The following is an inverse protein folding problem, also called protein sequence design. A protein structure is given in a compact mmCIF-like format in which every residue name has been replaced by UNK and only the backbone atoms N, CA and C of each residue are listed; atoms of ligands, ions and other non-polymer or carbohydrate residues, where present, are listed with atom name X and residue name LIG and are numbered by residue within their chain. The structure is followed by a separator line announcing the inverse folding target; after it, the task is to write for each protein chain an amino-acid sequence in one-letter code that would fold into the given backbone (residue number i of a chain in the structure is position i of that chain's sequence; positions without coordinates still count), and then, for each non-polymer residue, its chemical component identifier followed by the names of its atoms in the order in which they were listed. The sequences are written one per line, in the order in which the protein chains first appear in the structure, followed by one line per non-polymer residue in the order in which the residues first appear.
data_IF_950191350051
#
_entry.id   IF_950191350051
#
_cell.length_a   1.000
_cell.length_b   1.000
_cell.length_c   1.000
_cell.angle_alpha   90.00
_cell.angle_beta   90.00
_cell.angle_gamma   90.00
#
_symmetry.space_group_name_H-M   'P 1'
#
loop_
_entity.id
_entity.type
_entity.pdbx_description
1 polymer ?
#
# COMPACT_ATOMS: atom_id res chain seq x y z
N UNK A 1 -41.56 -2.94 58.27
CA UNK A 1 -40.42 -2.43 58.32
C UNK A 1 -39.39 -3.82 56.92
N UNK A 2 -39.37 -3.41 55.94
CA UNK A 2 -38.23 -3.45 54.92
C UNK A 2 -36.98 -4.43 55.33
N UNK A 3 -36.44 -4.73 54.73
CA UNK A 3 -35.31 -4.33 53.52
C UNK A 3 -35.68 -5.54 52.46
N UNK A 4 -35.44 -4.79 51.32
CA UNK A 4 -35.01 -5.67 50.20
C UNK A 4 -33.90 -4.66 49.70
N UNK A 5 -32.54 -5.04 49.65
CA UNK A 5 -30.97 -4.45 48.58
C UNK A 5 -31.11 -5.10 47.53
N UNK A 6 -30.62 -3.60 46.98
CA UNK A 6 -30.53 -3.78 46.09
C UNK A 6 -29.06 -4.41 45.13
N UNK A 7 -28.91 -5.74 44.77
CA UNK A 7 -27.79 -6.05 43.96
C UNK A 7 -28.13 -5.93 42.16
N UNK A 8 -28.41 -4.87 41.86
CA UNK A 8 -28.49 -4.54 40.12
C UNK A 8 -26.91 -4.30 39.51
N UNK A 9 -26.46 -3.83 40.57
CA UNK A 9 -24.86 -3.07 40.15
C UNK A 9 -24.07 -3.35 39.96
N UNK A 10 -23.68 -5.15 39.93
CA UNK A 10 -22.22 -5.55 40.16
C UNK A 10 -22.33 -6.32 38.16
N UNK A 11 -23.75 -6.24 37.72
CA UNK A 11 -23.53 -7.30 36.36
C UNK A 11 -23.03 -5.84 34.88
N UNK A 12 -23.94 -4.64 35.08
CA UNK A 12 -23.82 -3.91 33.90
C UNK A 12 -22.64 -2.54 34.11
N UNK A 13 -21.46 -3.28 35.20
CA UNK A 13 -19.81 -2.72 35.29
C UNK A 13 -18.71 -3.12 34.52
N UNK A 14 -19.11 -4.52 34.50
CA UNK A 14 -19.18 -5.84 33.83
C UNK A 14 -18.87 -5.89 32.16
N UNK A 15 -20.37 -6.13 32.00
CA UNK A 15 -20.51 -5.33 30.66
C UNK A 15 -20.10 -4.44 29.80
N UNK A 16 -20.57 -3.07 30.53
CA UNK A 16 -19.66 -2.36 29.76
C UNK A 16 -17.99 -2.00 29.71
N UNK A 17 -17.35 -2.51 30.81
CA UNK A 17 -15.54 -2.50 30.60
C UNK A 17 -15.36 -4.25 29.88
N UNK A 18 -16.03 -4.95 29.51
CA UNK A 18 -15.53 -5.70 28.28
C UNK A 18 -16.17 -4.93 26.94
N UNK A 19 -17.43 -4.29 26.62
CA UNK A 19 -17.65 -3.11 25.28
C UNK A 19 -16.43 -2.83 25.11
N UNK A 20 -16.07 -1.84 26.25
CA UNK A 20 -15.02 -1.08 26.02
C UNK A 20 -13.57 -1.48 25.58
N UNK A 21 -13.33 -2.83 26.17
CA UNK A 21 -12.20 -3.55 25.98
C UNK A 21 -12.45 -4.29 24.32
N UNK A 22 -13.44 -4.42 24.06
CA UNK A 22 -14.04 -4.79 22.13
C UNK A 22 -13.23 -3.62 21.63
N UNK A 23 -13.88 -2.87 21.80
CA UNK A 23 -14.00 -1.45 21.17
C UNK A 23 -12.38 -1.13 21.19
N UNK A 24 -12.13 -0.87 22.29
CA UNK A 24 -9.94 -0.74 22.11
C UNK A 24 -9.35 -2.05 21.21
N UNK A 25 -9.81 -3.50 20.86
CA UNK A 25 -9.44 -4.35 20.71
C UNK A 25 -9.46 -3.65 18.92
N UNK A 26 -10.62 -3.82 18.53
CA UNK A 26 -10.79 -3.11 17.07
C UNK A 26 -10.27 -1.86 16.65
N UNK A 27 -9.79 -1.08 17.87
CA UNK A 27 -9.51 0.43 17.73
C UNK A 27 -7.74 0.45 17.68
N UNK A 28 -7.38 -0.74 18.07
CA UNK A 28 -6.10 -1.25 17.57
C UNK A 28 -5.63 -1.48 16.83
N UNK A 29 -6.18 -2.64 16.27
CA UNK A 29 -6.33 -3.50 15.09
C UNK A 29 -6.53 -2.54 13.54
N UNK A 30 -7.55 -1.48 13.97
CA UNK A 30 -7.85 -0.65 12.70
C UNK A 30 -6.19 -0.33 12.12
N UNK A 31 -5.76 0.64 13.70
CA UNK A 31 -4.53 1.30 13.74
C UNK A 31 -3.10 0.86 13.29
N UNK A 32 -3.45 -0.66 13.76
CA UNK A 32 -2.09 -1.27 13.05
C UNK A 32 -2.04 -1.76 11.65
N UNK A 33 -3.65 -1.92 10.85
CA UNK A 33 -3.43 -2.80 9.83
C UNK A 33 -3.59 -0.73 9.03
N UNK A 34 -3.55 0.13 9.76
CA UNK A 34 -3.69 1.58 8.77
C UNK A 34 -1.65 1.92 9.14
N UNK A 35 -1.29 0.86 10.26
CA UNK A 35 0.42 1.38 10.18
C UNK A 35 0.98 0.33 9.25
N UNK A 36 0.74 -0.36 9.20
CA UNK A 36 1.29 -1.51 7.98
C UNK A 36 0.89 -1.51 6.62
N UNK A 37 -0.40 -0.97 6.40
CA UNK A 37 -0.69 -0.59 5.07
C UNK A 37 0.36 1.24 4.78
N UNK A 38 0.64 1.92 5.73
CA UNK A 38 1.40 2.81 5.42
C UNK A 38 3.13 2.20 5.30
N UNK A 39 3.59 1.77 5.55
CA UNK A 39 4.92 0.79 5.58
C UNK A 39 5.05 0.34 4.28
N UNK A 40 3.93 -0.13 3.81
CA UNK A 40 4.30 -0.92 2.70
C UNK A 40 3.90 0.30 1.53
N UNK A 41 3.18 1.69 1.60
CA UNK A 41 3.32 2.80 0.65
C UNK A 41 4.40 3.32 0.71
N UNK A 42 5.38 3.40 1.70
CA UNK A 42 6.49 3.90 1.84
C UNK A 42 7.78 2.71 1.45
N UNK A 43 7.58 1.77 1.48
CA UNK A 43 8.68 0.85 0.57
C UNK A 43 8.65 0.58 -0.79
N UNK A 44 7.13 1.09 -1.06
CA UNK A 44 6.76 0.93 -2.37
C UNK A 44 7.66 2.62 -2.87
N UNK A 45 7.05 3.21 -2.30
CA UNK A 45 8.11 4.85 -2.77
C UNK A 45 9.43 4.52 -3.11
N UNK A 46 9.93 3.49 -1.70
CA UNK A 46 11.78 3.69 -1.93
C UNK A 46 12.14 2.82 -3.22
N UNK A 47 11.04 2.24 -3.73
CA UNK A 47 11.32 1.08 -5.23
C UNK A 47 11.37 2.09 -6.36
N UNK A 48 10.90 3.37 -6.49
CA UNK A 48 10.64 3.46 -7.52
C UNK A 48 12.27 4.51 -8.04
N UNK A 49 12.19 4.75 -9.08
CA UNK A 49 13.67 5.17 -9.20
C UNK A 49 13.81 6.54 -9.50
N UNK A 50 13.47 7.07 -8.06
CA UNK A 50 12.89 8.79 -8.11
C UNK A 50 14.28 8.60 -6.15
N UNK A 51 15.27 10.07 -6.28
CA UNK A 51 15.89 10.43 -5.51
C UNK A 51 14.57 10.29 -4.04
N UNK A 52 15.23 9.91 -2.95
CA UNK A 52 14.03 9.71 -1.13
C UNK A 52 14.07 11.39 -1.17
N UNK A 53 14.25 12.05 -1.44
CA UNK A 53 14.05 13.69 -0.53
C UNK A 53 12.27 13.82 -1.81
N UNK A 54 12.14 13.34 -2.70
CA UNK A 54 10.96 13.47 -3.68
C UNK A 54 9.85 12.51 -3.24
N UNK A 55 10.25 11.22 -2.97
CA UNK A 55 9.32 9.97 -2.58
C UNK A 55 8.59 9.44 -1.52
N UNK A 56 9.97 10.59 -0.52
CA UNK A 56 8.67 10.93 1.01
C UNK A 56 8.01 12.25 0.90
N UNK A 57 7.61 12.95 -0.58
CA UNK A 57 6.52 13.99 -0.29
C UNK A 57 5.64 13.46 -1.26
N UNK A 58 5.41 12.36 -1.71
CA UNK A 58 4.50 11.88 -2.73
C UNK A 58 3.51 11.72 -1.62
N UNK A 59 2.01 11.60 -2.21
CA UNK A 59 0.59 11.04 -1.58
C UNK A 59 0.91 9.88 -1.94
N UNK A 60 0.08 8.73 -0.91
CA UNK A 60 -0.43 7.32 -1.05
C UNK A 60 -0.88 7.48 -2.95
N UNK A 61 -1.81 8.06 -3.46
CA UNK A 61 -2.15 7.24 -5.02
C UNK A 61 -1.48 7.90 -5.99
N UNK A 62 -0.57 9.21 -5.50
CA UNK A 62 0.73 9.41 -6.67
C UNK A 62 1.46 8.60 -6.48
N UNK A 63 2.00 7.78 -5.73
CA UNK A 63 2.71 6.50 -5.22
C UNK A 63 1.92 5.39 -6.44
N UNK A 64 1.11 5.02 -6.08
CA UNK A 64 0.29 3.87 -6.90
C UNK A 64 0.15 4.41 -8.69
N UNK A 65 -0.19 5.62 -8.90
CA UNK A 65 -0.03 5.74 -10.28
C UNK A 65 1.28 5.98 -10.98
N UNK A 66 2.84 6.49 -10.50
CA UNK A 66 3.37 6.18 -10.32
C UNK A 66 4.24 4.88 -10.73
N UNK A 67 4.37 4.17 -9.63
CA UNK A 67 4.42 2.60 -9.66
C UNK A 67 3.86 1.91 -10.83
N UNK A 68 2.14 2.29 -11.11
CA UNK A 68 2.19 1.92 -12.46
C UNK A 68 2.43 2.36 -13.76
N UNK A 69 2.63 3.63 -13.60
CA UNK A 69 3.28 4.01 -14.75
C UNK A 69 4.59 3.52 -15.38
N UNK A 70 5.63 3.82 -14.09
CA UNK A 70 6.94 2.62 -14.37
C UNK A 70 7.19 1.33 -14.46
N UNK A 71 6.03 0.49 -14.16
CA UNK A 71 5.85 -0.99 -14.19
C UNK A 71 5.54 -1.15 -16.08
N UNK A 72 4.96 -0.41 -16.72
CA UNK A 72 4.27 0.14 -17.77
C UNK A 72 5.42 0.24 -18.64
N UNK A 73 6.29 1.28 -18.25
CA UNK A 73 7.34 1.64 -19.31
C UNK A 73 8.22 0.20 -18.67
N UNK A 74 8.38 0.05 -17.86
CA UNK A 74 9.61 -1.17 -17.80
C UNK A 74 9.07 -2.16 -18.85
N UNK A 75 7.96 -2.41 -18.66
CA UNK A 75 7.71 -3.44 -20.02
C UNK A 75 7.27 -3.26 -21.34
N UNK A 76 7.20 -2.25 -21.48
CA UNK A 76 6.69 -1.85 -22.83
C UNK A 76 8.35 -1.78 -23.40
N UNK A 77 9.64 -1.28 -22.42
CA UNK A 77 11.18 -1.57 -22.68
C UNK A 77 11.32 -2.76 -22.99
N UNK A 78 11.13 -3.89 -21.95
CA UNK A 78 11.27 -5.27 -22.86
C UNK A 78 10.83 -5.53 -23.49
N UNK A 79 9.57 -5.19 -23.79
CA UNK A 79 9.35 -5.56 -25.60
C UNK A 79 9.60 -5.05 -26.61
N UNK A 80 10.57 -3.80 -26.11
CA UNK A 80 11.25 -3.04 -27.13
C UNK A 80 12.53 -3.75 -27.91
N UNK A 81 12.77 -4.18 -26.39
CA UNK A 81 14.20 -4.54 -26.80
C UNK A 81 14.13 -6.53 -26.75
N UNK A 82 13.31 -6.69 -27.07
CA UNK A 82 12.79 -8.06 -27.72
C UNK A 82 12.37 -7.50 -29.03
N UNK A 83 11.95 -6.50 -29.62
CA UNK A 83 11.46 -6.56 -31.19
C UNK A 83 12.20 -4.92 -31.56
N UNK A 84 13.97 -4.99 -31.93
CA UNK A 84 14.64 -3.88 -32.73
C UNK A 84 16.05 -4.25 -31.54
N UNK A 85 17.25 -3.15 -32.99
CA UNK A 85 17.51 -3.40 -33.49
C UNK A 85 17.90 -4.11 -34.71
N UNK A 86 16.92 -4.64 -35.51
CA UNK A 86 17.50 -5.83 -37.09
C UNK A 86 18.12 -4.61 -37.27
N UNK A 87 19.55 -4.79 -37.74
CA UNK A 87 20.78 -4.42 -38.22
C UNK A 87 20.64 -4.94 -40.00
N UNK A 88 20.06 -4.25 -40.65
CA UNK A 88 20.13 -4.84 -42.29
C UNK A 88 21.67 -4.77 -42.60
N UNK A 89 22.47 -5.71 -42.54
CA UNK A 89 23.73 -6.03 -43.69
C UNK A 89 23.72 -4.87 -44.40
N UNK A 90 24.12 -3.67 -45.19
CA UNK A 90 24.69 -3.44 -46.29
C UNK A 90 25.27 -4.41 -46.97
N UNK A 91 24.28 -4.91 -48.23
CA UNK A 91 25.13 -5.69 -49.70
C UNK A 91 24.63 -5.03 -50.65
N UNK A 92 25.66 -4.05 -50.90
CA UNK A 92 25.00 -3.47 -52.38
C UNK A 92 25.40 -4.43 -53.68
N UNK A 93 24.30 -4.58 -54.28
CA UNK A 93 24.78 -5.19 -55.75
C UNK A 93 24.18 -3.87 -57.02
N UNK A 94 24.89 -3.43 -57.77
CA UNK A 94 24.55 -2.67 -59.10
C UNK A 94 23.77 -3.58 -60.07
N UNK A 95 23.37 -3.04 -60.47
CA UNK A 95 22.52 -3.14 -61.99
C UNK A 95 22.95 -4.95 -62.62
N UNK A 96 22.45 -4.89 -63.55
CA UNK A 96 21.94 -4.40 -64.94
C UNK A 96 20.52 -3.45 -64.63
#
# INVERSE_FOLDING_TARGET
MREGGREAGKSEIGSERLCNLRKEKSRNAARSRRGKENFEFFELAKMLPLPGAITSQLDKASVIRLTISYLHMRLLDISHFSYGPVVHPMQGFVLP
#
